data_IF_091457958359
#
_entry.id   IF_091457958359
#
_cell.length_a   1.000
_cell.length_b   1.000
_cell.length_c   1.000
_cell.angle_alpha   90.00
_cell.angle_beta   90.00
_cell.angle_gamma   90.00
#
_symmetry.space_group_name_H-M   'P 1'
#
loop_
_entity.id
_entity.type
_entity.pdbx_description
1 polymer ?
#
# COMPACT_ATOMS: atom_id res chain seq x y z
N UNK A 1 -31.51 -32.49 -13.49
CA UNK A 1 -31.95 -31.11 -13.09
C UNK A 1 -30.72 -30.61 -11.95
N UNK A 2 -30.36 -31.90 -11.15
CA UNK A 2 -29.67 -31.35 -10.24
C UNK A 2 -28.12 -31.42 -10.72
N UNK A 3 -27.40 -31.96 -11.66
CA UNK A 3 -26.60 -31.78 -12.18
C UNK A 3 -26.13 -30.65 -13.01
N UNK A 4 -27.15 -29.81 -13.55
CA UNK A 4 -26.78 -28.55 -13.64
C UNK A 4 -26.60 -27.43 -13.17
N UNK A 5 -27.03 -27.63 -11.75
CA UNK A 5 -27.53 -26.42 -10.46
C UNK A 5 -26.52 -26.25 -9.95
N UNK A 6 -25.60 -27.93 -9.41
CA UNK A 6 -24.68 -27.96 -8.97
C UNK A 6 -23.38 -27.14 -9.68
N UNK A 7 -23.50 -27.24 -11.10
CA UNK A 7 -22.41 -26.50 -12.05
C UNK A 7 -22.91 -25.13 -12.09
N UNK A 8 -23.67 -24.33 -11.65
CA UNK A 8 -24.08 -23.49 -11.29
C UNK A 8 -23.78 -22.88 -10.39
N UNK A 9 -24.07 -23.30 -8.74
CA UNK A 9 -23.06 -23.41 -7.84
C UNK A 9 -21.77 -23.16 -7.89
N UNK A 10 -21.13 -24.08 -8.52
CA UNK A 10 -19.54 -23.82 -8.50
C UNK A 10 -19.00 -23.32 -9.02
N UNK A 11 -19.64 -22.22 -10.24
CA UNK A 11 -19.42 -21.41 -11.25
C UNK A 11 -19.28 -19.83 -10.54
N UNK A 12 -20.46 -20.09 -9.74
CA UNK A 12 -20.95 -18.70 -8.63
C UNK A 12 -19.89 -18.83 -7.83
N UNK A 13 -19.12 -19.92 -6.94
CA UNK A 13 -18.15 -19.58 -5.99
C UNK A 13 -16.83 -19.67 -7.02
N UNK A 14 -16.84 -19.88 -7.58
CA UNK A 14 -15.30 -19.47 -8.23
C UNK A 14 -15.19 -18.33 -9.10
N UNK A 15 -16.10 -17.58 -9.13
CA UNK A 15 -16.72 -16.14 -9.54
C UNK A 15 -17.01 -15.45 -8.44
N UNK A 16 -16.82 -15.84 -6.83
CA UNK A 16 -16.69 -14.69 -5.76
C UNK A 16 -15.66 -13.99 -6.34
N UNK A 17 -15.83 -12.97 -5.79
CA UNK A 17 -14.27 -11.43 -5.54
C UNK A 17 -13.75 -12.13 -4.39
N UNK A 18 -12.74 -12.95 -4.74
CA UNK A 18 -11.82 -12.75 -3.62
C UNK A 18 -11.21 -11.42 -3.33
N UNK A 19 -11.79 -11.11 -1.85
CA UNK A 19 -11.22 -9.31 -1.23
C UNK A 19 -9.91 -9.18 -1.67
N UNK A 20 -9.05 -8.66 -1.99
CA UNK A 20 -7.84 -8.08 -2.03
C UNK A 20 -7.36 -7.45 -0.86
N UNK A 21 -6.99 -7.33 -0.08
CA UNK A 21 -6.09 -7.02 1.40
C UNK A 21 -5.18 -6.12 0.97
N UNK A 22 -5.64 -4.37 0.37
CA UNK A 22 -4.81 -3.60 -0.21
C UNK A 22 -4.65 -2.88 1.43
N UNK A 23 -3.59 -2.01 1.40
CA UNK A 23 -2.97 -1.53 2.33
C UNK A 23 -3.46 0.15 1.25
N UNK A 24 -4.44 1.09 1.36
CA UNK A 24 -4.75 2.14 0.93
C UNK A 24 -3.93 3.47 1.08
N UNK A 25 -3.32 4.08 0.35
CA UNK A 25 -2.33 5.09 0.53
C UNK A 25 -2.75 6.51 -0.06
N UNK A 26 -2.75 7.50 0.74
CA UNK A 26 -2.66 8.80 -0.11
C UNK A 26 -2.24 9.61 -0.31
N UNK A 27 -2.30 10.96 -0.57
CA UNK A 27 -1.73 11.52 -1.22
C UNK A 27 -0.03 11.75 -0.09
N UNK A 28 0.81 12.00 -1.26
CA UNK A 28 2.09 12.73 -0.51
C UNK A 28 2.56 14.10 -0.27
N UNK A 29 2.35 14.64 0.72
CA UNK A 29 2.69 15.77 1.59
C UNK A 29 4.00 16.27 1.84
N UNK A 30 4.80 16.80 1.05
CA UNK A 30 6.13 17.31 1.80
C UNK A 30 6.29 18.58 2.22
N UNK A 31 7.14 18.57 3.45
CA UNK A 31 7.68 18.97 4.26
C UNK A 31 8.64 19.86 4.18
N UNK A 32 9.23 19.51 3.34
CA UNK A 32 10.76 19.61 2.83
C UNK A 32 10.60 20.81 1.62
N UNK A 33 11.59 21.99 2.07
CA UNK A 33 12.18 22.96 1.39
C UNK A 33 12.79 23.10 -0.07
N UNK A 34 13.59 23.50 -0.67
CA UNK A 34 14.46 23.36 -1.68
C UNK A 34 15.88 22.93 -1.22
N UNK A 35 16.74 22.39 -1.68
CA UNK A 35 18.22 22.16 -0.86
C UNK A 35 18.10 21.60 0.55
N UNK A 36 16.83 21.18 1.26
CA UNK A 36 17.00 20.33 2.33
C UNK A 36 16.64 18.81 2.09
N UNK A 37 17.05 18.37 3.01
CA UNK A 37 17.01 17.05 3.47
C UNK A 37 15.27 16.55 2.98
N UNK A 38 15.10 15.57 2.18
CA UNK A 38 13.41 15.28 1.71
C UNK A 38 12.37 14.72 3.02
N UNK A 39 11.49 15.44 3.57
CA UNK A 39 10.90 15.36 4.27
C UNK A 39 8.82 15.32 3.77
N UNK A 40 8.08 14.02 3.81
CA UNK A 40 7.26 14.47 3.53
C UNK A 40 6.18 13.28 4.49
N UNK A 41 5.17 13.48 4.42
CA UNK A 41 4.07 12.62 5.08
C UNK A 41 3.27 11.61 3.60
N UNK A 42 2.71 10.20 4.47
CA UNK A 42 1.54 9.89 3.46
C UNK A 42 0.75 9.36 3.93
N UNK A 43 -0.51 10.13 3.67
CA UNK A 43 -1.64 9.23 4.31
C UNK A 43 -2.25 8.09 4.20
N UNK A 44 -2.33 7.24 5.38
CA UNK A 44 -2.81 6.16 5.46
C UNK A 44 -4.39 5.96 5.37
N UNK A 45 -5.06 5.72 4.42
CA UNK A 45 -6.72 5.35 3.75
C UNK A 45 -7.22 4.34 5.02
N UNK A 46 -6.60 3.28 4.71
CA UNK A 46 -7.39 2.27 5.49
C UNK A 46 -6.49 1.45 6.63
N UNK A 47 -6.19 1.74 7.57
CA UNK A 47 -5.32 1.79 8.65
C UNK A 47 -6.26 2.31 9.58
N UNK A 48 -6.22 1.90 10.93
CA UNK A 48 -6.63 1.93 12.11
C UNK A 48 -5.71 2.19 13.00
N UNK A 49 -5.43 3.69 13.62
CA UNK A 49 -4.85 3.89 15.17
C UNK A 49 -4.18 2.43 15.65
N UNK A 50 -4.73 1.61 15.83
CA UNK A 50 -4.76 0.27 16.47
C UNK A 50 -3.72 -0.71 15.58
N UNK A 51 -3.85 -0.31 14.38
CA UNK A 51 -3.25 -0.99 13.01
C UNK A 51 -1.69 -0.56 12.95
N UNK A 52 -2.05 0.47 13.06
CA UNK A 52 -0.37 1.10 12.68
C UNK A 52 0.45 0.82 13.44
N UNK A 53 0.76 0.22 14.49
CA UNK A 53 2.07 -0.48 15.05
C UNK A 53 2.40 -1.70 14.30
N UNK A 54 1.33 -2.74 13.75
CA UNK A 54 1.82 -3.25 12.69
C UNK A 54 2.16 -3.16 11.04
N UNK A 55 2.18 -2.10 10.95
CA UNK A 55 2.26 -1.62 9.62
C UNK A 55 4.02 -1.53 9.34
N UNK A 56 4.45 -2.12 8.56
CA UNK A 56 5.57 -2.34 7.86
C UNK A 56 5.56 -1.38 6.68
N UNK A 57 6.85 -0.14 6.69
CA UNK A 57 7.05 -0.21 5.39
C UNK A 57 8.14 0.00 4.82
N UNK A 58 8.52 -0.04 3.76
CA UNK A 58 9.63 -0.91 3.24
C UNK A 58 9.89 -0.04 1.30
N UNK A 59 10.94 0.41 1.47
CA UNK A 59 11.38 0.94 -0.20
C UNK A 59 11.40 -0.72 -1.31
N UNK A 60 10.29 -0.82 -2.34
CA UNK A 60 10.42 -1.68 -3.33
C UNK A 60 11.70 -2.29 -4.04
N UNK A 61 12.00 -3.40 -3.79
CA UNK A 61 13.01 -4.30 -4.09
C UNK A 61 13.03 -3.79 -5.72
N UNK A 62 14.74 -3.54 -6.10
CA UNK A 62 14.91 -3.55 -7.13
C UNK A 62 14.08 -4.15 -8.18
N UNK A 63 14.03 -5.52 -8.00
CA UNK A 63 12.92 -6.38 -9.13
C UNK A 63 11.60 -6.24 -9.03
N UNK A 64 10.88 -5.25 -8.24
CA UNK A 64 9.93 -4.77 -8.30
C UNK A 64 9.48 -3.57 -8.87
N UNK A 65 10.59 -2.81 -9.35
CA UNK A 65 11.00 -1.60 -9.81
C UNK A 65 11.13 -1.91 -11.70
N UNK A 66 11.79 -3.11 -11.66
CA UNK A 66 11.79 -3.73 -12.94
C UNK A 66 10.66 -4.13 -13.49
N UNK A 67 9.79 -5.04 -12.58
CA UNK A 67 8.30 -5.12 -12.84
C UNK A 67 7.72 -4.38 -13.64
N UNK A 68 7.93 -3.26 -12.85
CA UNK A 68 6.77 -1.97 -12.71
C UNK A 68 7.36 -0.95 -14.27
N UNK A 69 8.55 -1.58 -14.92
CA UNK A 69 9.04 -0.52 -16.14
C UNK A 69 9.85 0.50 -15.40
N UNK A 70 10.33 0.78 -14.14
CA UNK A 70 10.45 1.81 -13.67
C UNK A 70 12.07 1.97 -13.47
N UNK A 71 12.97 2.68 -13.38
CA UNK A 71 14.63 3.06 -12.58
C UNK A 71 13.97 3.29 -11.48
N UNK A 72 15.29 2.28 -10.72
CA UNK A 72 15.45 2.56 -9.32
C UNK A 72 16.36 3.68 -9.23
N UNK A 73 16.42 4.84 -8.74
CA UNK A 73 17.37 5.79 -8.62
C UNK A 73 18.23 5.16 -6.99
N UNK A 74 19.56 5.94 -7.16
CA UNK A 74 20.45 5.53 -5.86
C UNK A 74 19.86 6.10 -4.52
N UNK A 75 20.02 7.34 -4.87
CA UNK A 75 19.02 8.10 -4.04
C UNK A 75 18.07 7.86 -3.01
N UNK A 76 16.59 7.23 -3.87
CA UNK A 76 16.16 6.45 -2.98
C UNK A 76 16.66 5.45 -1.54
N UNK A 77 17.23 4.93 -1.73
CA UNK A 77 17.77 3.64 -1.19
C UNK A 77 18.41 4.57 0.62
N UNK A 78 18.37 5.69 0.47
CA UNK A 78 18.73 6.36 1.62
C UNK A 78 17.33 6.97 2.22
N UNK A 79 15.89 6.74 1.68
CA UNK A 79 14.98 6.89 2.62
C UNK A 79 14.30 5.98 3.61
N UNK A 80 14.22 6.67 4.90
CA UNK A 80 13.26 5.76 5.85
C UNK A 80 12.32 6.29 5.96
N UNK A 81 11.37 5.37 6.22
CA UNK A 81 9.74 5.26 6.56
C UNK A 81 9.61 4.68 8.15
N UNK A 82 8.66 5.82 8.65
CA UNK A 82 7.78 5.31 10.10
C UNK A 82 6.43 5.99 9.75
N UNK A 83 5.94 4.53 10.05
CA UNK A 83 4.32 5.12 10.69
C UNK A 83 3.99 5.48 11.62
N UNK A 84 3.67 6.90 11.83
CA UNK A 84 3.17 7.96 12.94
C UNK A 84 2.11 8.19 12.95
N UNK A 85 1.28 8.80 13.53
CA UNK A 85 0.22 9.26 13.67
C UNK A 85 0.12 10.96 13.23
N UNK A 86 -0.32 11.36 12.49
CA UNK A 86 -0.44 13.04 12.25
C UNK A 86 -0.78 14.11 13.75
N UNK A 87 -0.40 15.23 13.61
CA UNK A 87 -0.88 15.99 14.66
C UNK A 87 -2.19 16.02 14.91
N UNK A 88 -3.22 15.75 13.31
CA UNK A 88 -4.12 15.81 13.66
C UNK A 88 -5.12 14.24 13.88
N UNK A 89 -4.21 13.53 14.58
CA UNK A 89 -4.92 12.20 15.05
C UNK A 89 -4.76 11.08 13.71
N UNK A 90 -4.91 11.39 12.53
CA UNK A 90 -4.74 10.57 11.57
C UNK A 90 -3.80 9.55 11.14
N UNK A 91 -3.79 8.55 10.76
CA UNK A 91 -2.51 7.31 10.33
C UNK A 91 -2.06 8.05 8.93
#
# INVERSE_FOLDING_TARGET
MIRKLSLAVAVATALSPMGALALGLGEIHPQSALNQTFKADIDLLSVTQEELQDVRVSLASHEAFKKAGMDRPFHLTGLKFTPQLTASGKP
#
